data_IF_501724846849
#
_entry.id   IF_501724846849
#
_cell.length_a   1.000
_cell.length_b   1.000
_cell.length_c   1.000
_cell.angle_alpha   90.00
_cell.angle_beta   90.00
_cell.angle_gamma   90.00
#
_symmetry.space_group_name_H-M   'P 1'
#
loop_
_entity.id
_entity.type
_entity.pdbx_description
1 polymer ?
#
# COMPACT_ATOMS: atom_id res chain seq x y z
N UNK A 1 69.55 -20.57 40.47
CA UNK A 1 69.79 -18.50 41.04
C UNK A 1 69.61 -17.96 39.19
N UNK A 2 67.94 -17.99 39.11
CA UNK A 2 66.85 -17.91 39.51
C UNK A 2 66.75 -17.08 40.70
N UNK A 3 66.37 -15.92 40.62
CA UNK A 3 65.41 -14.65 41.36
C UNK A 3 65.55 -13.48 40.37
N UNK A 4 65.88 -13.30 39.60
CA UNK A 4 65.58 -12.06 38.57
C UNK A 4 64.34 -11.63 37.85
N UNK A 5 63.87 -12.26 36.90
CA UNK A 5 62.85 -12.04 36.18
C UNK A 5 61.50 -12.43 36.86
N UNK A 6 61.10 -12.70 37.95
CA UNK A 6 59.71 -12.75 39.00
C UNK A 6 59.19 -11.44 39.25
N UNK A 7 59.77 -10.21 39.30
CA UNK A 7 59.54 -8.91 39.57
C UNK A 7 58.88 -8.15 38.75
N UNK A 8 58.91 -8.42 37.34
CA UNK A 8 58.23 -7.53 36.49
C UNK A 8 56.61 -7.78 35.93
N UNK A 9 56.25 -8.79 36.75
CA UNK A 9 54.78 -9.10 36.58
C UNK A 9 53.76 -8.53 38.00
N UNK A 10 54.10 -7.77 38.49
CA UNK A 10 53.24 -7.56 39.33
C UNK A 10 52.96 -6.28 39.82
N UNK A 11 53.13 -5.37 38.62
CA UNK A 11 52.72 -3.95 38.86
C UNK A 11 51.42 -3.48 37.59
N UNK A 12 50.58 -4.78 37.82
CA UNK A 12 49.43 -4.18 36.43
C UNK A 12 48.24 -4.92 37.04
N UNK A 13 47.96 -4.81 38.76
CA UNK A 13 46.80 -5.01 39.37
C UNK A 13 46.30 -3.64 40.11
N UNK A 14 45.55 -2.70 39.84
CA UNK A 14 45.16 -1.77 40.11
C UNK A 14 44.81 -0.55 39.12
N UNK A 15 43.74 -0.86 38.60
CA UNK A 15 41.97 -0.18 38.63
C UNK A 15 41.26 -0.71 37.11
N UNK A 16 40.63 -1.89 37.25
CA UNK A 16 39.55 -2.90 37.05
C UNK A 16 38.29 -2.03 38.53
N UNK A 17 38.71 -0.32 37.94
CA UNK A 17 37.20 -0.15 38.64
C UNK A 17 36.07 -0.25 37.62
N UNK A 18 34.65 -0.84 38.39
CA UNK A 18 33.73 -1.71 38.02
C UNK A 18 33.12 -0.59 36.76
N UNK A 19 33.36 -1.12 35.84
CA UNK A 19 32.76 -0.32 34.74
C UNK A 19 31.45 -1.18 35.09
N UNK A 20 30.39 -1.29 35.65
CA UNK A 20 28.92 -1.82 35.42
C UNK A 20 28.61 -1.88 34.64
N UNK A 21 28.75 -3.09 33.61
CA UNK A 21 28.01 -3.21 32.32
C UNK A 21 26.41 -2.86 32.72
N UNK A 22 25.49 -1.61 32.34
CA UNK A 22 24.26 -1.70 32.32
C UNK A 22 23.76 -2.77 31.84
N UNK A 23 22.69 -3.78 32.65
CA UNK A 23 21.94 -4.65 32.12
C UNK A 23 21.31 -4.71 30.49
N UNK A 24 21.49 -5.50 30.38
CA UNK A 24 20.60 -5.83 28.72
C UNK A 24 19.33 -4.93 28.80
N UNK A 25 19.73 -3.81 28.30
CA UNK A 25 18.69 -3.65 27.72
C UNK A 25 18.31 -4.19 26.01
N UNK A 26 16.96 -4.62 26.35
CA UNK A 26 16.29 -5.41 24.99
C UNK A 26 17.16 -4.68 24.11
N UNK A 27 17.32 -5.01 23.16
CA UNK A 27 17.53 -4.13 21.51
C UNK A 27 16.11 -3.75 21.43
N UNK A 28 15.11 -3.56 21.76
CA UNK A 28 13.70 -3.14 20.93
C UNK A 28 14.59 -1.49 20.22
N UNK A 29 14.35 -2.15 18.65
CA UNK A 29 14.37 -0.83 17.91
C UNK A 29 13.92 -0.16 17.89
N UNK A 30 14.60 1.15 18.25
CA UNK A 30 13.79 2.25 18.76
C UNK A 30 13.21 2.95 17.27
N UNK A 31 11.49 3.04 18.10
CA UNK A 31 10.76 3.30 17.19
C UNK A 31 10.75 4.68 16.82
N UNK A 32 10.92 5.24 15.66
CA UNK A 32 11.27 6.30 14.81
C UNK A 32 10.08 7.23 14.65
N UNK A 33 9.86 8.32 15.02
CA UNK A 33 8.66 9.13 15.13
C UNK A 33 9.19 10.11 14.68
N UNK A 34 8.35 10.86 14.11
CA UNK A 34 8.17 12.35 12.83
C UNK A 34 6.97 13.16 13.44
N UNK A 35 7.32 14.30 13.56
CA UNK A 35 6.25 15.45 13.03
C UNK A 35 5.64 15.35 11.61
N UNK A 36 4.41 16.25 12.27
CA UNK A 36 3.12 16.26 11.07
C UNK A 36 3.98 16.90 10.03
N UNK A 37 5.36 18.00 9.63
CA UNK A 37 5.82 18.52 9.00
C UNK A 37 7.03 17.57 8.28
N UNK A 38 7.60 17.06 9.13
CA UNK A 38 8.66 15.74 8.10
C UNK A 38 7.82 15.02 7.00
N UNK A 39 6.41 14.66 6.93
CA UNK A 39 5.93 13.61 6.43
C UNK A 39 4.96 14.10 5.55
N UNK A 40 5.63 13.87 4.09
CA UNK A 40 4.93 14.36 3.25
C UNK A 40 4.44 13.41 2.34
N UNK A 41 3.83 13.94 0.90
CA UNK A 41 3.18 12.86 0.10
C UNK A 41 4.01 11.91 -0.31
N UNK A 42 5.16 11.84 -0.25
CA UNK A 42 6.32 10.58 -0.35
C UNK A 42 6.90 9.63 1.26
N UNK A 43 6.86 8.60 1.51
CA UNK A 43 7.28 7.79 2.16
C UNK A 43 8.59 7.85 2.60
N UNK A 44 9.39 8.09 3.58
CA UNK A 44 10.93 8.38 4.33
C UNK A 44 11.84 7.75 3.40
N UNK A 45 12.88 7.80 3.09
CA UNK A 45 13.88 7.28 2.39
C UNK A 45 13.84 5.32 2.52
N UNK A 46 14.02 5.47 3.89
CA UNK A 46 14.99 4.52 4.14
C UNK A 46 13.79 3.43 4.43
N UNK A 47 12.30 3.94 4.25
CA UNK A 47 11.09 2.46 3.94
C UNK A 47 11.64 2.33 2.79
N UNK A 48 11.54 2.92 1.68
CA UNK A 48 11.48 2.82 0.32
C UNK A 48 12.59 1.75 0.01
N UNK A 49 14.29 2.51 0.46
CA UNK A 49 15.39 1.57 0.02
C UNK A 49 15.70 0.26 0.17
N UNK A 50 14.55 -0.41 1.91
CA UNK A 50 14.58 -1.67 2.34
C UNK A 50 13.82 -2.70 1.92
N UNK A 51 12.68 -2.05 0.65
CA UNK A 51 11.97 -3.60 0.55
C UNK A 51 10.34 -3.18 -0.09
N UNK A 52 10.41 -1.73 -0.22
CA UNK A 52 8.88 -1.05 -0.84
C UNK A 52 8.96 -0.96 -2.13
N UNK A 53 8.47 -1.86 -3.28
CA UNK A 53 8.38 -1.42 -4.76
C UNK A 53 6.92 -1.30 -5.18
N UNK A 54 6.14 -0.50 -4.67
CA UNK A 54 5.24 -0.18 -5.20
C UNK A 54 5.06 0.84 -6.76
N UNK A 55 5.68 1.27 -6.79
CA UNK A 55 6.52 1.29 -8.43
C UNK A 55 5.85 0.47 -9.32
N UNK A 56 5.70 -1.27 -8.54
CA UNK A 56 5.49 -2.14 -9.53
C UNK A 56 4.07 -2.87 -9.73
N UNK A 57 2.94 -2.22 -8.70
CA UNK A 57 2.04 -2.40 -8.76
C UNK A 57 0.76 -1.42 -9.48
N UNK A 58 -0.03 -2.16 -9.84
CA UNK A 58 -1.10 -1.19 -11.07
C UNK A 58 -1.63 -0.51 -10.52
N UNK A 59 -2.13 -0.43 -9.58
CA UNK A 59 -3.07 1.00 -8.52
C UNK A 59 -2.16 1.66 -7.71
N UNK A 60 -0.75 1.77 -8.11
CA UNK A 60 0.07 2.88 -8.07
C UNK A 60 0.44 3.54 -9.49
N UNK A 61 0.61 2.46 -10.46
CA UNK A 61 1.19 3.13 -11.80
C UNK A 61 0.03 4.09 -12.50
N UNK A 62 -1.10 3.33 -11.99
CA UNK A 62 -2.33 4.18 -13.05
C UNK A 62 -2.92 5.44 -12.53
N UNK A 63 -2.41 6.34 -10.99
CA UNK A 63 -2.75 6.97 -10.75
C UNK A 63 -1.89 8.22 -11.22
N UNK A 64 -1.47 8.50 -12.11
CA UNK A 64 -0.68 10.12 -12.74
C UNK A 64 -1.18 10.17 -13.97
N UNK A 65 -2.03 8.93 -14.64
CA UNK A 65 -2.61 8.51 -15.57
C UNK A 65 -4.54 9.42 -15.50
N UNK A 66 -4.82 9.13 -14.35
CA UNK A 66 -5.99 9.51 -13.40
C UNK A 66 -6.00 10.55 -13.71
N UNK A 67 -4.89 10.93 -12.65
CA UNK A 67 -5.62 12.37 -12.39
C UNK A 67 -5.18 13.46 -13.88
N UNK A 68 -4.70 13.25 -14.26
CA UNK A 68 -4.82 13.70 -15.50
C UNK A 68 -6.33 13.65 -16.50
N UNK A 69 -6.49 12.36 -16.51
CA UNK A 69 -8.06 12.40 -17.09
C UNK A 69 -9.28 13.12 -16.64
N UNK A 70 -8.99 13.35 -15.15
CA UNK A 70 -10.24 14.05 -14.09
C UNK A 70 -9.94 15.31 -14.67
N UNK A 71 -8.53 16.13 -14.24
CA UNK A 71 -8.10 16.98 -15.00
C UNK A 71 -8.89 17.86 -15.99
N UNK A 72 -9.18 16.38 -17.16
CA UNK A 72 -9.82 16.95 -18.26
C UNK A 72 -11.38 16.62 -18.61
N UNK A 73 -12.13 16.15 -17.47
CA UNK A 73 -13.31 15.35 -17.43
C UNK A 73 -14.13 16.65 -16.64
N UNK A 74 -13.76 17.53 -15.93
CA UNK A 74 -14.70 18.52 -15.32
C UNK A 74 -15.88 18.76 -15.86
N UNK A 75 -15.79 18.35 -17.15
CA UNK A 75 -17.49 18.72 -17.79
C UNK A 75 -18.16 17.34 -18.45
N UNK A 76 -18.16 16.37 -18.39
CA UNK A 76 -18.85 15.52 -18.45
C UNK A 76 -20.00 14.64 -18.02
N UNK A 77 -21.04 14.17 -18.09
CA UNK A 77 -22.14 13.49 -17.19
C UNK A 77 -21.58 11.88 -17.20
N UNK A 78 -21.49 11.67 -16.16
CA UNK A 78 -21.06 10.35 -15.75
C UNK A 78 -22.37 9.30 -16.04
N UNK A 79 -22.30 8.67 -17.32
CA UNK A 79 -22.97 7.71 -17.51
C UNK A 79 -23.63 6.86 -16.35
N UNK A 80 -24.79 6.75 -15.74
CA UNK A 80 -24.90 5.84 -14.67
C UNK A 80 -25.59 4.48 -14.78
N UNK A 81 -25.17 3.50 -15.11
CA UNK A 81 -25.09 2.30 -15.39
C UNK A 81 -24.81 1.10 -15.92
N UNK A 82 -24.55 0.07 -16.31
CA UNK A 82 -23.89 -1.02 -17.52
C UNK A 82 -23.70 -0.52 -18.73
N UNK A 83 -22.51 -0.11 -19.16
CA UNK A 83 -22.58 0.39 -20.77
C UNK A 83 -22.80 -1.39 -21.27
N UNK A 84 -23.28 -0.59 -22.42
CA UNK A 84 -23.49 -1.78 -23.32
C UNK A 84 -22.46 -2.18 -24.44
N UNK A 85 -22.04 -3.57 -24.11
CA UNK A 85 -20.58 -3.83 -24.79
C UNK A 85 -21.21 -3.79 -26.25
N UNK A 86 -19.88 -3.53 -26.90
CA UNK A 86 -20.21 -3.01 -28.26
C UNK A 86 -19.21 -3.70 -28.76
N UNK A 87 -19.17 -4.81 -29.79
CA UNK A 87 -18.46 -5.87 -30.55
C UNK A 87 -17.48 -4.91 -31.23
N UNK A 88 -17.18 -3.57 -31.69
CA UNK A 88 -16.78 -2.49 -32.57
C UNK A 88 -15.58 -1.24 -31.02
N UNK A 89 -15.69 -1.97 -30.12
CA UNK A 89 -14.52 -1.70 -29.28
C UNK A 89 -13.24 -1.76 -29.77
N UNK A 90 -12.98 -1.03 -30.01
CA UNK A 90 -11.58 -0.65 -31.42
C UNK A 90 -10.18 -1.22 -30.68
N UNK A 91 -9.52 -1.45 -31.45
CA UNK A 91 -8.18 -2.42 -30.99
C UNK A 91 -8.00 -1.28 -29.55
N UNK A 92 -8.05 0.08 -29.66
CA UNK A 92 -7.38 1.00 -28.72
C UNK A 92 -7.83 0.68 -27.26
N UNK A 93 -9.07 0.12 -27.07
CA UNK A 93 -9.73 0.49 -25.70
C UNK A 93 -9.44 -0.63 -24.71
N UNK A 94 -8.98 -0.41 -23.64
CA UNK A 94 -8.23 -1.04 -22.66
C UNK A 94 -9.14 -2.38 -21.94
N UNK A 95 -8.59 -3.04 -21.15
CA UNK A 95 -9.02 -4.13 -21.13
C UNK A 95 -10.57 -3.88 -19.90
N UNK A 96 -10.17 -2.98 -19.59
CA UNK A 96 -11.55 -2.55 -18.41
C UNK A 96 -12.63 -2.01 -18.96
N UNK A 97 -12.48 -1.60 -20.42
CA UNK A 97 -14.01 -1.15 -21.44
C UNK A 97 -14.36 -2.15 -22.13
N UNK A 98 -13.38 -3.37 -22.14
CA UNK A 98 -14.03 -4.37 -23.56
C UNK A 98 -14.39 -5.67 -22.39
N UNK A 99 -14.38 -6.07 -21.15
CA UNK A 99 -14.51 -6.83 -20.18
C UNK A 99 -16.20 -6.89 -20.20
N UNK A 100 -16.37 -8.40 -19.96
CA UNK A 100 -18.22 -8.06 -19.81
C UNK A 100 -18.37 -8.69 -18.51
N UNK A 101 -17.28 -7.68 -17.78
CA UNK A 101 -17.76 -7.07 -15.93
C UNK A 101 -17.10 -5.99 -16.31
N UNK A 102 -17.21 -5.12 -16.87
CA UNK A 102 -16.60 -3.52 -17.23
C UNK A 102 -16.31 -2.85 -15.69
N UNK A 103 -15.36 -2.35 -15.64
CA UNK A 103 -15.13 -1.53 -14.40
C UNK A 103 -13.97 0.15 -14.94
N UNK A 104 -14.53 0.57 -14.12
CA UNK A 104 -13.58 2.20 -14.56
C UNK A 104 -12.45 2.20 -13.08
N UNK A 105 -11.53 3.05 -12.81
CA UNK A 105 -10.55 3.47 -12.10
C UNK A 105 -11.41 4.44 -10.96
N UNK A 106 -11.27 4.22 -9.70
CA UNK A 106 -11.49 5.88 -8.90
C UNK A 106 -9.78 6.23 -8.35
N UNK A 107 -9.63 7.53 -7.77
CA UNK A 107 -8.43 7.47 -6.99
C UNK A 107 -8.85 7.78 -5.67
N UNK A 108 -8.23 6.63 -5.21
CA UNK A 108 -8.64 6.42 -3.63
C UNK A 108 -7.33 7.07 -2.44
N UNK A 109 -7.80 8.02 -2.00
CA UNK A 109 -6.85 8.99 -0.94
C UNK A 109 -6.82 9.02 0.19
N UNK A 110 -6.10 8.15 1.03
CA UNK A 110 -5.86 8.38 2.45
C UNK A 110 -4.61 9.61 2.80
N UNK A 111 -5.04 9.99 3.75
CA UNK A 111 -3.64 11.22 3.87
C UNK A 111 -2.61 10.09 5.38
N UNK A 112 -3.34 9.49 5.69
CA UNK A 112 -2.58 8.61 6.78
C UNK A 112 -1.91 7.31 6.14
N UNK A 113 -2.20 7.06 4.75
CA UNK A 113 -1.23 5.87 4.13
C UNK A 113 -0.29 6.04 2.96
N UNK A 114 0.61 5.41 3.25
CA UNK A 114 1.71 5.45 1.85
C UNK A 114 1.61 4.14 1.34
N UNK A 115 1.61 4.22 -0.38
CA UNK A 115 1.69 5.40 -1.17
C UNK A 115 -0.01 5.56 -0.93
N UNK A 116 0.01 7.47 -0.67
CA UNK A 116 -1.94 8.37 -0.25
C UNK A 116 -2.36 8.09 -1.62
N UNK A 117 -2.52 7.57 -2.55
CA UNK A 117 -3.46 7.42 -3.67
C UNK A 117 -3.26 6.08 -4.62
N UNK A 118 -3.67 5.79 -4.57
CA UNK A 118 -4.00 4.40 -5.34
C UNK A 118 -5.29 4.37 -6.36
N UNK A 119 -5.42 3.48 -7.41
CA UNK A 119 -6.19 3.40 -8.38
C UNK A 119 -7.11 2.16 -8.39
N UNK A 120 -8.16 2.65 -7.61
CA UNK A 120 -9.10 1.39 -7.27
C UNK A 120 -10.43 1.34 -7.94
N UNK A 121 -10.54 -0.43 -8.39
CA UNK A 121 -11.43 -0.66 -9.87
C UNK A 121 -13.19 -0.58 -8.95
N UNK A 122 -14.09 -0.06 -10.03
CA UNK A 122 -15.51 -0.20 -9.65
C UNK A 122 -15.94 -0.53 -10.58
N UNK A 123 -16.83 -2.19 -9.92
CA UNK A 123 -17.50 -2.54 -11.08
C UNK A 123 -18.48 -1.43 -11.70
N UNK A 124 -19.11 -1.63 -13.28
CA UNK A 124 -19.89 -0.74 -13.45
C UNK A 124 -21.66 -1.45 -13.53
N UNK A 125 -20.86 -2.84 -13.47
CA UNK A 125 -22.63 -3.42 -13.62
C UNK A 125 -22.57 -4.83 -12.71
N UNK A 126 -24.13 -4.46 -12.42
CA UNK A 126 -24.18 -5.71 -10.88
C UNK A 126 -24.31 -7.15 -11.71
N UNK A 127 -24.58 -7.51 -12.68
CA UNK A 127 -24.83 -8.85 -13.34
C UNK A 127 -23.61 -8.66 -14.71
N UNK A 128 -23.37 -9.32 -15.37
CA UNK A 128 -22.34 -9.63 -16.56
C UNK A 128 -23.22 -9.04 -18.06
N UNK A 129 -22.37 -8.38 -18.77
CA UNK A 129 -22.93 -8.30 -20.54
C UNK A 129 -22.65 -9.36 -20.83
N UNK A 130 -24.16 -9.53 -21.56
CA UNK A 130 -23.89 -10.96 -22.32
C UNK A 130 -23.39 -10.81 -23.34
N UNK A 131 -22.64 -11.07 -24.02
CA UNK A 131 -21.61 -11.27 -25.57
C UNK A 131 -22.24 -11.13 -26.67
N UNK A 132 -23.63 -11.52 -26.61
CA UNK A 132 -24.78 -11.89 -28.14
C UNK A 132 -25.18 -10.83 -28.29
N UNK A 133 -26.31 -9.82 -26.90
CA UNK A 133 -26.89 -9.08 -27.14
C UNK A 133 -26.22 -7.98 -26.61
N UNK A 134 -24.94 -7.72 -26.19
CA UNK A 134 -24.23 -6.80 -25.86
C UNK A 134 -24.62 -6.04 -24.28
N UNK A 135 -25.84 -6.42 -24.17
CA UNK A 135 -26.44 -6.21 -22.53
C UNK A 135 -26.28 -6.87 -21.13
N UNK A 136 -26.68 -5.87 -20.36
CA UNK A 136 -26.33 -7.07 -18.83
C UNK A 136 -27.18 -8.07 -18.38
N UNK A 137 -26.76 -8.64 -18.09
CA UNK A 137 -28.15 -10.34 -17.67
C UNK A 137 -27.49 -10.32 -16.07
N UNK A 138 -29.00 -10.66 -15.55
CA UNK A 138 -28.84 -10.92 -14.30
C UNK A 138 -28.35 -12.58 -13.98
N UNK A 139 -28.25 -13.45 -14.74
CA UNK A 139 -27.63 -14.72 -14.73
C UNK A 139 -26.36 -14.79 -13.98
N UNK A 140 -25.39 -13.99 -14.60
CA UNK A 140 -24.34 -13.39 -13.56
C UNK A 140 -24.02 -12.55 -12.53
N UNK A 141 -22.93 -12.66 -12.07
CA UNK A 141 -22.66 -11.25 -11.33
C UNK A 141 -21.05 -10.70 -11.71
N UNK A 142 -21.03 -9.40 -11.73
CA UNK A 142 -20.00 -8.48 -11.59
C UNK A 142 -19.47 -8.68 -9.96
N UNK A 143 -17.90 -9.06 -10.08
CA UNK A 143 -17.80 -8.98 -8.84
C UNK A 143 -16.12 -8.71 -8.73
N UNK A 144 -15.59 -7.66 -7.59
CA UNK A 144 -14.47 -7.21 -7.15
C UNK A 144 -13.49 -7.68 -7.37
N UNK A 145 -11.98 -8.09 -8.49
CA UNK A 145 -11.07 -8.69 -7.51
C UNK A 145 -10.43 -7.90 -6.71
N UNK A 146 -9.81 -8.33 -6.01
CA UNK A 146 -8.79 -8.11 -5.02
C UNK A 146 -7.27 -8.30 -4.97
N UNK A 147 -6.82 -7.38 -4.65
CA UNK A 147 -4.97 -7.56 -5.12
C UNK A 147 -4.26 -6.77 -2.69
N UNK A 148 -4.32 -8.12 -2.31
CA UNK A 148 -3.66 -7.25 -1.08
C UNK A 148 -1.77 -6.65 -1.55
N UNK A 149 -1.88 -5.78 -1.20
CA UNK A 149 -0.82 -4.40 -1.02
C UNK A 149 -0.89 -4.08 0.29
N UNK A 150 0.75 -4.19 0.30
CA UNK A 150 1.52 -3.69 1.66
C UNK A 150 1.34 -2.02 1.62
N UNK A 151 1.53 -1.33 2.74
CA UNK A 151 1.23 -0.14 2.66
C UNK A 151 1.76 0.77 4.07
N UNK A 152 2.25 1.57 4.43
CA UNK A 152 1.95 2.42 5.76
C UNK A 152 1.48 3.06 6.20
N UNK A 153 0.97 2.65 7.65
CA UNK A 153 0.24 3.68 7.86
C UNK A 153 1.14 4.84 9.31
N UNK A 154 0.15 5.78 9.00
CA UNK A 154 0.20 6.97 10.34
C UNK A 154 -0.43 6.31 11.45
N UNK A 155 0.38 6.08 12.58
CA UNK A 155 0.02 5.83 13.89
C UNK A 155 0.24 6.63 14.97
N UNK A 156 -0.06 7.21 15.89
CA UNK A 156 0.38 7.59 17.29
C UNK A 156 1.33 7.17 17.61
N UNK A 157 2.78 8.04 17.72
CA UNK A 157 3.74 7.80 18.45
C UNK A 157 3.86 7.24 20.18
N UNK A 158 4.25 6.36 20.31
CA UNK A 158 4.28 5.68 21.45
C UNK A 158 4.86 6.43 22.78
N UNK A 159 3.99 6.58 23.92
CA UNK A 159 5.27 7.37 25.20
C UNK A 159 6.08 7.05 25.61
N UNK A 160 7.20 8.24 26.14
CA UNK A 160 6.90 8.86 26.17
C UNK A 160 7.33 10.12 25.11
N UNK A 161 7.04 9.91 23.72
CA UNK A 161 7.26 10.47 23.28
C UNK A 161 6.37 11.61 22.84
N UNK A 162 6.75 12.85 22.38
CA UNK A 162 5.93 14.12 22.01
C UNK A 162 4.61 14.32 21.58
N UNK A 163 3.82 15.01 22.44
CA UNK A 163 2.25 15.17 21.93
C UNK A 163 2.70 15.30 20.16
N UNK A 164 1.64 14.94 18.92
CA UNK A 164 1.18 14.70 17.72
C UNK A 164 2.53 14.12 17.14
N UNK A 165 3.07 13.51 17.69
CA UNK A 165 4.05 12.48 16.70
C UNK A 165 3.91 11.73 16.25
N UNK A 166 3.91 10.87 15.11
CA UNK A 166 3.44 10.26 14.43
C UNK A 166 4.80 8.95 14.22
N UNK A 167 4.31 7.21 14.34
CA UNK A 167 5.63 6.66 13.88
C UNK A 167 4.61 5.81 12.74
N UNK A 168 5.41 5.37 11.64
CA UNK A 168 4.86 4.33 10.20
C UNK A 168 4.78 2.96 10.70
N UNK A 169 3.94 2.82 10.87
CA UNK A 169 3.86 1.06 10.74
C UNK A 169 2.92 0.60 9.83
N UNK A 170 3.95 -0.73 9.27
CA UNK A 170 3.42 -1.88 7.87
C UNK A 170 1.94 -2.55 8.28
N UNK A 171 1.05 -2.38 7.04
CA UNK A 171 0.22 -2.44 7.09
C UNK A 171 -0.27 -3.57 5.84
N UNK A 172 -1.68 -3.94 5.65
CA UNK A 172 -1.90 -4.99 4.49
C UNK A 172 -3.51 -4.47 4.17
N UNK A 173 -3.38 -3.88 2.71
CA UNK A 173 -5.27 -3.70 2.58
C UNK A 173 -5.40 -4.53 1.28
N UNK A 174 -6.35 -4.60 1.57
CA UNK A 174 -7.11 -5.73 -0.17
C UNK A 174 -7.49 -3.92 -1.10
N UNK A 175 -6.70 -3.94 -2.13
CA UNK A 175 -7.01 -3.21 -3.66
C UNK A 175 -7.58 -3.60 -4.65
N UNK A 176 -8.88 -3.10 -4.65
CA UNK A 176 -10.02 -3.59 -6.07
C UNK A 176 -8.94 -3.15 -7.25
N UNK A 177 -8.49 -4.07 -7.75
CA UNK A 177 -8.06 -4.29 -9.22
C UNK A 177 -8.50 -4.50 -10.50
N UNK A 178 -9.58 -5.14 -9.81
CA UNK A 178 -10.12 -4.86 -11.95
C UNK A 178 -11.22 -5.63 -11.17
N UNK A 179 -13.05 -6.29 -12.08
CA UNK A 179 -13.85 -7.05 -11.87
C UNK A 179 -14.03 -8.19 -12.58
N UNK A 180 -14.35 -9.20 -12.28
CA UNK A 180 -14.82 -10.43 -12.61
C UNK A 180 -16.22 -11.14 -13.26
N UNK A 181 -16.43 -11.78 -13.95
CA UNK A 181 -18.05 -12.71 -14.13
C UNK A 181 -18.24 -14.19 -13.24
N UNK A 182 -18.98 -13.76 -12.29
CA UNK A 182 -18.88 -15.31 -12.00
C UNK A 182 -20.43 -15.63 -11.87
N UNK A 183 -20.63 -17.06 -11.42
CA UNK A 183 -22.20 -17.30 -11.23
C UNK A 183 -22.61 -17.32 -10.04
N UNK A 184 -23.57 -16.66 -10.21
CA UNK A 184 -24.63 -16.52 -8.97
C UNK A 184 -24.63 -17.64 -8.03
N UNK A 185 -24.81 -17.61 -6.70
CA UNK A 185 -24.53 -18.44 -5.33
C UNK A 185 -26.11 -18.71 -5.53
N UNK A 186 -25.78 -19.99 -5.78
CA UNK A 186 -27.61 -20.91 -5.78
C UNK A 186 -27.75 -20.81 -4.02
N UNK A 187 -28.96 -20.32 -3.61
CA UNK A 187 -29.49 -20.22 -1.95
C UNK A 187 -29.48 -22.31 -2.06
N UNK A 188 -28.88 -22.88 -1.09
CA UNK A 188 -29.41 -24.14 -0.62
C UNK A 188 -30.49 -23.62 0.84
#
# INVERSE_FOLDING_TARGET
QGWLCALALLAVLGQCRGLRRPAGGSAHSAVRCYSGAELGDEAPPHFVARSLRWDRHVPVQLVPQLERLEARRLRRHRPHGCPELSLRAGLRSEAHERSISPWRYRIDEDENRYPRKLAFAECLCSGCVDVKTGRETSSLNSVTIHQTMLVLRRKPCPRPAGLGLVTLEVDYIRVPVGCTCVLPRTAR
#
